data_IF_002962229214
#
_entry.id   IF_002962229214
#
_cell.length_a   1.000
_cell.length_b   1.000
_cell.length_c   1.000
_cell.angle_alpha   90.00
_cell.angle_beta   90.00
_cell.angle_gamma   90.00
#
_symmetry.space_group_name_H-M   'P 1'
#
loop_
_entity.id
_entity.type
_entity.pdbx_description
1 polymer ?
#
# COMPACT_ATOMS: atom_id res chain seq x y z
N UNK A 1 19.07 5.71 2.57
CA UNK A 1 18.08 4.79 2.42
C UNK A 1 16.68 4.24 3.59
N UNK A 2 15.97 5.19 2.95
CA UNK A 2 14.69 4.42 3.59
C UNK A 2 13.90 4.22 2.52
N UNK A 3 13.47 3.19 3.75
CA UNK A 3 12.07 1.87 3.48
C UNK A 3 10.71 2.65 3.51
N UNK A 4 9.70 1.87 3.08
CA UNK A 4 8.33 2.19 2.97
C UNK A 4 8.10 0.90 3.09
N UNK A 5 7.39 0.51 4.41
CA UNK A 5 6.42 -0.89 4.95
C UNK A 5 5.16 -0.30 4.83
N UNK A 6 4.16 -1.01 4.38
CA UNK A 6 2.60 -0.38 4.89
C UNK A 6 2.05 -1.43 5.06
N UNK A 7 0.94 -1.94 6.02
CA UNK A 7 -0.01 -2.59 5.54
C UNK A 7 -1.45 -2.02 5.09
N UNK A 8 -2.60 -3.46 4.71
CA UNK A 8 -3.70 -3.10 4.38
C UNK A 8 -4.63 -4.54 3.83
N UNK A 9 -5.50 -4.15 4.54
CA UNK A 9 -6.56 -5.30 4.57
C UNK A 9 -7.58 -5.24 3.35
N UNK A 10 -7.51 -4.52 2.51
CA UNK A 10 -8.75 -3.59 1.64
C UNK A 10 -7.72 -3.38 0.48
N UNK A 11 -6.95 -2.75 0.30
CA UNK A 11 -6.04 -1.85 -0.51
C UNK A 11 -7.15 -0.78 -1.28
N UNK A 12 -7.61 -0.38 -2.44
CA UNK A 12 -8.58 -0.01 -3.05
C UNK A 12 -9.56 -0.48 -3.43
N UNK A 13 -10.01 -1.30 -2.56
CA UNK A 13 -11.59 -2.39 -2.41
C UNK A 13 -12.77 -1.49 -2.96
N UNK A 14 -12.16 0.16 -2.49
CA UNK A 14 -13.80 1.12 -2.33
C UNK A 14 -13.59 1.40 -3.64
N UNK A 15 -12.57 1.61 -4.75
CA UNK A 15 -12.39 2.10 -6.26
C UNK A 15 -13.08 1.06 -7.04
N UNK A 16 -12.58 -0.31 -6.54
CA UNK A 16 -12.94 -1.27 -7.29
C UNK A 16 -14.93 -1.53 -6.93
N UNK A 17 -15.21 -1.66 -5.79
CA UNK A 17 -16.28 -1.19 -6.08
C UNK A 17 -17.73 -0.39 -6.70
N UNK A 18 -16.86 0.95 -6.46
CA UNK A 18 -17.37 2.02 -7.32
C UNK A 18 -17.34 1.24 -8.93
N UNK A 19 -16.06 0.91 -9.67
CA UNK A 19 -16.03 0.73 -10.94
C UNK A 19 -17.20 -0.38 -11.33
N UNK A 20 -16.88 -1.94 -10.57
CA UNK A 20 -18.01 -2.64 -10.90
C UNK A 20 -19.48 -2.08 -10.96
N UNK A 21 -19.94 -0.87 -9.77
CA UNK A 21 -21.00 -0.29 -9.51
C UNK A 21 -21.42 0.06 -10.81
N UNK A 22 -20.64 0.84 -11.72
CA UNK A 22 -20.81 1.97 -12.76
C UNK A 22 -20.79 1.37 -13.70
N UNK A 23 -19.86 0.23 -13.96
CA UNK A 23 -19.91 -0.69 -15.14
C UNK A 23 -21.34 -1.57 -15.27
N UNK A 24 -21.40 -2.39 -14.13
CA UNK A 24 -22.93 -2.64 -14.30
C UNK A 24 -24.25 -2.35 -14.54
N UNK A 25 -24.29 -0.27 -14.49
CA UNK A 25 -24.77 0.44 -14.62
C UNK A 25 -24.71 1.35 -16.24
N UNK A 26 -23.75 0.51 -16.71
CA UNK A 26 -23.42 1.28 -18.08
C UNK A 26 -23.18 2.27 -18.27
N UNK A 27 -22.68 2.45 -17.14
CA UNK A 27 -21.72 4.42 -16.94
C UNK A 27 -20.09 3.95 -16.81
N UNK A 28 -19.59 4.83 -17.85
CA UNK A 28 -17.91 4.56 -17.61
C UNK A 28 -17.13 4.77 -16.62
N UNK A 29 -15.70 3.79 -16.07
CA UNK A 29 -15.50 4.33 -15.22
C UNK A 29 -13.98 4.78 -15.36
N UNK A 30 -13.66 6.24 -15.45
CA UNK A 30 -12.34 6.54 -16.26
C UNK A 30 -11.82 6.79 -15.03
N UNK A 31 -11.70 6.86 -14.07
CA UNK A 31 -10.45 7.41 -12.55
C UNK A 31 -9.88 6.43 -11.87
N UNK A 32 -10.64 5.21 -12.44
CA UNK A 32 -10.35 3.55 -11.82
C UNK A 32 -9.05 3.14 -12.69
N UNK A 33 -8.17 2.61 -12.09
CA UNK A 33 -6.67 2.31 -12.69
C UNK A 33 -6.60 0.78 -11.78
N UNK A 34 -6.27 -0.06 -12.60
CA UNK A 34 -6.10 -1.80 -12.15
C UNK A 34 -5.20 -1.92 -10.55
N UNK A 35 -4.00 -0.58 -11.12
CA UNK A 35 -2.88 -1.00 -9.83
C UNK A 35 -3.69 -0.68 -8.50
N UNK A 36 -4.69 0.33 -8.29
CA UNK A 36 -5.10 0.88 -6.96
C UNK A 36 -5.48 -0.64 -6.25
N UNK A 37 -5.95 -1.70 -6.74
CA UNK A 37 -5.91 -3.18 -6.58
C UNK A 37 -5.37 -4.06 -6.20
N UNK A 38 -4.03 -3.58 -6.45
CA UNK A 38 -2.54 -4.70 -6.20
C UNK A 38 -2.29 -4.11 -4.80
N UNK A 39 -2.04 -4.75 -3.86
CA UNK A 39 -1.81 -4.79 -2.33
C UNK A 39 -0.71 -3.87 -2.30
N UNK A 40 0.47 -3.86 -3.79
CA UNK A 40 1.76 -3.10 -3.50
C UNK A 40 1.01 -1.82 -3.31
N UNK A 41 0.16 -1.08 -3.85
CA UNK A 41 -0.22 -0.05 -4.41
C UNK A 41 0.28 1.09 -3.45
N UNK A 42 -0.37 0.55 -2.03
CA UNK A 42 -0.49 1.69 -1.42
C UNK A 42 1.31 2.74 -1.48
N UNK A 43 2.40 1.36 -0.79
CA UNK A 43 3.58 1.88 -0.82
C UNK A 43 4.47 2.03 -2.32
N UNK A 44 3.81 1.07 -3.02
CA UNK A 44 4.61 1.85 -4.59
C UNK A 44 3.81 3.77 -4.66
N UNK A 45 3.17 4.03 -4.45
CA UNK A 45 2.20 5.16 -4.34
C UNK A 45 2.99 6.17 -3.69
N UNK A 46 3.02 5.68 -2.29
CA UNK A 46 4.20 6.30 -1.61
C UNK A 46 5.40 6.70 -1.79
N UNK A 47 6.00 5.75 -2.56
CA UNK A 47 7.34 6.07 -2.71
C UNK A 47 7.52 6.64 -3.78
N UNK A 48 6.73 6.62 -4.68
CA UNK A 48 6.85 7.74 -5.92
C UNK A 48 6.41 9.28 -5.54
N UNK A 49 5.22 9.28 -4.48
CA UNK A 49 5.30 10.74 -4.20
C UNK A 49 5.81 11.25 -3.64
N UNK A 50 7.08 10.35 -2.37
CA UNK A 50 7.75 11.27 -1.52
C UNK A 50 9.40 10.81 -2.34
N UNK A 51 9.46 10.30 -3.83
CA UNK A 51 10.36 10.29 -4.73
C UNK A 51 11.98 9.35 -4.33
N UNK A 52 11.15 8.51 -3.07
CA UNK A 52 12.12 7.22 -2.44
C UNK A 52 12.83 6.34 -3.47
N UNK A 53 13.64 5.69 -3.51
CA UNK A 53 14.13 4.75 -4.01
C UNK A 53 14.57 3.54 -3.44
N UNK A 54 14.56 3.79 -1.93
CA UNK A 54 14.14 2.90 -0.90
C UNK A 54 13.53 1.29 -1.04
N UNK A 55 13.60 0.17 0.05
CA UNK A 55 12.79 -0.75 -0.42
C UNK A 55 11.19 -0.17 0.34
N UNK A 56 10.26 -0.54 -0.86
CA UNK A 56 8.63 -0.28 -0.91
C UNK A 56 7.83 -1.33 -1.23
N UNK A 57 7.02 -1.99 -0.22
CA UNK A 57 5.97 -3.30 0.07
C UNK A 57 5.52 -2.93 0.85
N UNK A 58 4.21 -3.85 0.58
CA UNK A 58 2.56 -3.81 1.19
C UNK A 58 2.86 -5.30 1.64
N UNK A 59 2.32 -4.94 2.59
CA UNK A 59 1.44 -6.90 3.13
C UNK A 59 0.13 -6.56 3.92
N UNK A 60 -0.52 -8.01 4.14
CA UNK A 60 -1.62 -8.15 4.55
C UNK A 60 -1.69 -9.06 5.32
N UNK A 61 -1.66 -9.14 6.73
CA UNK A 61 -2.38 -9.89 7.65
C UNK A 61 -3.69 -9.54 8.62
N UNK A 62 -4.38 -8.50 7.46
CA UNK A 62 -5.94 -9.01 8.70
C UNK A 62 -5.64 -7.26 9.11
N UNK A 63 -6.37 -7.24 10.49
CA UNK A 63 -6.26 -6.59 11.31
C UNK A 63 -5.15 -5.94 11.86
N UNK A 64 -3.76 -7.07 11.80
CA UNK A 64 -2.33 -7.22 12.16
C UNK A 64 -1.73 -6.51 11.92
N UNK A 65 -1.99 -6.06 10.50
CA UNK A 65 -1.24 -5.50 9.12
C UNK A 65 0.05 -4.67 9.72
N UNK A 66 -0.65 -3.09 10.24
CA UNK A 66 0.30 -2.21 10.41
C UNK A 66 0.74 -2.42 11.52
N UNK A 67 0.65 -3.26 12.70
CA UNK A 67 1.37 -4.15 13.46
C UNK A 67 3.04 -4.89 12.79
N UNK A 68 2.61 -5.73 11.90
CA UNK A 68 3.44 -6.58 11.19
C UNK A 68 4.18 -5.14 10.22
N UNK A 69 3.65 -4.36 9.33
CA UNK A 69 4.71 -3.69 9.15
C UNK A 69 5.48 -2.74 10.17
N UNK A 70 5.19 -2.50 10.66
CA UNK A 70 6.04 -1.51 12.36
C UNK A 70 7.40 -2.72 12.14
N UNK A 71 7.09 -3.70 12.64
CA UNK A 71 7.65 -4.98 13.09
C UNK A 71 9.15 -5.23 11.89
N UNK A 72 8.39 -5.16 10.52
CA UNK A 72 9.38 -5.45 9.48
C UNK A 72 10.41 -4.34 9.21
N UNK A 73 9.16 -2.99 9.64
CA UNK A 73 10.69 -1.85 9.17
C UNK A 73 12.03 -1.34 10.27
N UNK A 74 11.16 -2.03 11.50
CA UNK A 74 12.37 -2.35 12.61
C UNK A 74 13.33 -2.95 12.10
N UNK A 75 13.06 -4.31 11.54
CA UNK A 75 13.92 -5.82 11.46
C UNK A 75 14.94 -4.87 9.92
N UNK A 76 14.10 -4.08 9.25
CA UNK A 76 14.98 -3.56 8.28
C UNK A 76 16.44 -2.95 9.04
N UNK A 77 16.14 -1.64 9.41
CA UNK A 77 16.78 -0.93 10.09
C UNK A 77 18.03 -1.91 11.24
N UNK A 78 17.47 -2.76 11.58
CA UNK A 78 18.74 -3.35 12.59
C UNK A 78 19.27 -4.21 12.05
N UNK A 79 19.24 -4.92 10.44
CA UNK A 79 20.04 -5.44 9.87
C UNK A 79 20.51 -4.19 8.91
N UNK A 80 20.84 -3.50 9.02
CA UNK A 80 21.82 -2.33 8.39
C UNK A 80 21.02 -2.29 7.15
N UNK A 81 20.06 -2.59 6.45
CA UNK A 81 19.48 -2.24 5.11
C UNK A 81 19.12 -1.34 4.66
N UNK A 82 18.74 -0.23 5.64
CA UNK A 82 18.18 0.93 5.81
C UNK A 82 18.43 2.15 6.90
N UNK A 83 18.13 3.49 6.66
CA UNK A 83 18.99 4.13 7.91
C UNK A 83 17.60 4.35 8.54
N UNK A 84 16.29 4.92 7.53
CA UNK A 84 15.15 4.74 8.45
C UNK A 84 13.82 4.05 7.53
N UNK A 85 12.99 3.89 8.38
CA UNK A 85 11.58 3.15 7.54
C UNK A 85 10.64 4.22 7.60
N UNK A 86 9.96 4.39 7.08
CA UNK A 86 8.25 4.60 6.83
C UNK A 86 7.12 3.42 6.95
N UNK A 87 6.57 3.46 8.46
CA UNK A 87 5.73 2.45 8.25
C UNK A 87 4.66 2.88 9.43
N UNK A 88 3.58 1.91 8.96
CA UNK A 88 2.03 2.42 9.11
C UNK A 88 0.91 1.11 8.03
N UNK A 89 -0.43 1.75 8.19
CA UNK A 89 -1.20 1.27 7.29
C UNK A 89 -2.74 1.89 7.30
N UNK A 90 -3.50 1.71 6.39
CA UNK A 90 -4.53 2.52 5.51
C UNK A 90 -5.29 1.44 5.52
N UNK A 91 -6.95 1.72 5.53
CA UNK A 91 -8.28 0.98 4.69
C UNK A 91 -8.93 2.00 4.46
N UNK A 92 -9.82 1.82 3.43
CA UNK A 92 -11.17 2.28 2.86
C UNK A 92 -12.09 1.39 2.93
#
# INVERSE_FOLDING_TARGET
>A
RIAIVLGTSTSGLHEGDTHVNLRTNGQPSTTWHYAQQELGDPSRFLSHWLALDGPAYTLSTACSSSARAMISGRRLIEAGLVDAAIVGGADT
#
